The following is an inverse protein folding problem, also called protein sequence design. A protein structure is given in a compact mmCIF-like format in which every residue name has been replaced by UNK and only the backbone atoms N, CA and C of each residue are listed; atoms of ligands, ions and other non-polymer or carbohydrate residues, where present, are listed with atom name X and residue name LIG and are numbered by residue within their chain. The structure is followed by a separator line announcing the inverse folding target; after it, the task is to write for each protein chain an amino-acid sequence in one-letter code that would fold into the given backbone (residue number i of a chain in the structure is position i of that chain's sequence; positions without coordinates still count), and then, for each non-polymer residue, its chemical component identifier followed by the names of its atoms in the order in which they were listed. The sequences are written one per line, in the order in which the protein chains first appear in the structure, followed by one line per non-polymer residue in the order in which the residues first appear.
data_IF_600135044968
#
_entry.id   IF_600135044968
#
_cell.length_a   1.000
_cell.length_b   1.000
_cell.length_c   1.000
_cell.angle_alpha   90.00
_cell.angle_beta   90.00
_cell.angle_gamma   90.00
#
_symmetry.space_group_name_H-M   'P 1'
#
loop_
_entity.id
_entity.type
_entity.pdbx_description
1 polymer ?
#
# COMPACT_ATOMS: atom_id res chain seq x y z
N UNK A 1 -10.69 -6.65 -16.68
CA UNK A 1 -11.83 -7.55 -16.02
C UNK A 1 -12.87 -6.78 -15.64
N UNK A 2 -14.37 -7.58 -15.70
CA UNK A 2 -15.23 -6.68 -15.58
C UNK A 2 -15.95 -7.42 -13.85
N UNK A 3 -16.75 -6.81 -13.27
CA UNK A 3 -17.10 -6.80 -11.99
C UNK A 3 -15.84 -7.09 -10.87
N UNK A 4 -15.46 -6.08 -10.47
CA UNK A 4 -14.26 -6.56 -9.41
C UNK A 4 -15.02 -5.64 -8.27
N UNK A 5 -14.92 -6.50 -6.68
CA UNK A 5 -15.43 -5.97 -5.46
C UNK A 5 -14.15 -5.70 -5.49
N UNK A 6 -14.08 -4.53 -4.67
CA UNK A 6 -13.48 -3.62 -3.83
C UNK A 6 -12.96 -4.08 -2.56
N UNK A 7 -12.32 -4.77 -1.64
CA UNK A 7 -12.57 -4.36 -0.35
C UNK A 7 -11.88 -2.95 0.13
N UNK A 8 -12.76 -2.36 1.20
CA UNK A 8 -11.58 -1.19 1.80
C UNK A 8 -10.22 -1.78 2.08
N UNK A 9 -9.47 -0.58 1.31
CA UNK A 9 -8.18 -0.75 1.60
C UNK A 9 -7.51 -0.60 2.78
N UNK A 10 -6.37 -1.66 3.39
CA UNK A 10 -5.60 -1.70 4.80
C UNK A 10 -4.40 -0.27 4.60
N UNK A 11 -4.22 0.42 5.83
CA UNK A 11 -2.67 1.36 5.53
C UNK A 11 -2.43 0.73 7.14
N UNK A 12 -0.90 0.95 6.95
CA UNK A 12 -0.19 1.31 8.26
C UNK A 12 1.14 2.33 7.71
N UNK A 13 0.33 3.47 8.61
CA UNK A 13 1.01 4.59 8.54
C UNK A 13 2.12 4.75 9.49
N UNK A 14 3.53 5.19 9.42
CA UNK A 14 4.23 4.93 10.98
C UNK A 14 4.47 6.60 10.88
N UNK A 15 4.57 7.26 12.11
CA UNK A 15 5.33 8.15 12.27
C UNK A 15 6.57 8.00 13.00
N UNK A 16 7.83 8.73 12.66
CA UNK A 16 8.95 8.72 12.84
C UNK A 16 8.99 9.79 13.90
N UNK A 17 9.83 9.90 14.64
CA UNK A 17 9.56 11.04 15.93
C UNK A 17 11.16 10.80 15.71
N UNK A 18 11.88 12.05 17.75
CA UNK A 18 12.93 11.75 17.90
C UNK A 18 13.65 10.65 18.29
N UNK A 19 14.65 10.49 18.00
CA UNK A 19 15.97 8.97 17.80
C UNK A 19 15.49 8.16 16.93
N UNK A 20 15.08 8.39 15.81
CA UNK A 20 14.28 7.50 14.84
C UNK A 20 13.40 6.70 15.27
N UNK A 21 12.55 6.74 16.31
CA UNK A 21 11.26 5.90 16.59
C UNK A 21 10.22 6.05 15.69
N UNK A 22 9.63 4.74 15.19
CA UNK A 22 8.61 4.61 14.65
C UNK A 22 7.96 3.99 15.58
N UNK A 23 6.41 4.50 15.38
CA UNK A 23 5.12 4.60 16.17
C UNK A 23 4.17 4.79 14.94
N UNK A 24 3.32 3.56 15.13
CA UNK A 24 2.15 3.21 13.81
C UNK A 24 0.77 4.52 14.77
N UNK A 25 0.65 5.13 13.77
CA UNK A 25 -0.40 6.36 14.16
C UNK A 25 -1.99 5.67 13.34
N UNK A 26 -2.62 5.49 14.44
CA UNK A 26 -3.71 5.12 13.71
C UNK A 26 -4.81 6.07 12.81
N UNK A 27 -4.44 7.70 13.20
CA UNK A 27 -5.73 8.61 12.49
C UNK A 27 -4.64 8.87 11.39
N UNK A 28 -3.18 8.17 10.95
CA UNK A 28 -2.92 8.48 9.82
C UNK A 28 -3.10 7.55 8.95
N UNK A 29 -2.95 6.01 9.50
CA UNK A 29 -3.70 4.63 8.89
C UNK A 29 -5.35 5.53 8.24
N UNK A 30 -6.06 5.56 9.04
CA UNK A 30 -7.99 5.93 8.67
C UNK A 30 -7.35 6.59 7.32
N UNK A 31 -7.09 7.86 7.63
CA UNK A 31 -7.04 8.57 6.75
C UNK A 31 -6.03 8.52 5.72
N UNK A 32 -5.07 7.55 5.62
CA UNK A 32 -4.35 7.16 4.45
C UNK A 32 -5.44 5.95 3.55
N UNK A 33 -6.15 4.63 4.22
CA UNK A 33 -7.18 3.97 4.00
C UNK A 33 -8.31 4.88 2.99
N UNK A 34 -9.18 6.01 3.38
CA UNK A 34 -9.93 6.62 2.84
C UNK A 34 -9.74 7.38 1.82
N UNK A 35 -8.42 8.13 1.99
CA UNK A 35 -7.81 9.06 0.86
C UNK A 35 -7.56 7.58 -0.75
N UNK A 36 -6.86 6.25 0.06
CA UNK A 36 -7.20 5.28 -1.04
C UNK A 36 -8.33 5.18 -1.62
N UNK A 37 -9.22 4.94 -0.58
CA UNK A 37 -10.76 4.16 -1.37
C UNK A 37 -11.03 5.23 -2.58
N UNK A 38 -11.00 6.62 -1.84
CA UNK A 38 -11.96 7.66 -2.35
C UNK A 38 -11.00 7.72 -4.10
N UNK A 39 -9.47 7.35 -4.02
CA UNK A 39 -8.59 7.80 -5.32
C UNK A 39 -8.90 6.58 -6.59
N UNK A 40 -9.47 5.11 -5.84
CA UNK A 40 -9.50 4.00 -6.75
C UNK A 40 -10.75 4.16 -7.32
N UNK A 41 -11.69 4.38 -6.82
CA UNK A 41 -13.40 5.50 -6.97
C UNK A 41 -13.24 5.95 -8.03
N UNK A 42 -12.65 6.57 -7.83
CA UNK A 42 -12.78 7.86 -8.38
C UNK A 42 -11.31 7.78 -10.04
N UNK A 43 -10.28 7.24 -9.81
CA UNK A 43 -8.95 7.06 -11.19
C UNK A 43 -9.94 5.54 -11.45
N UNK A 44 -9.57 6.14 -12.79
CA UNK A 44 -10.18 4.98 -14.18
C UNK A 44 -9.22 4.17 -14.28
N UNK A 45 -8.81 3.14 -13.57
CA UNK A 45 -8.13 1.81 -13.54
C UNK A 45 -8.17 0.85 -14.19
N UNK A 46 -8.88 1.29 -15.42
CA UNK A 46 -9.21 0.01 -16.71
C UNK A 46 -9.87 -1.14 -16.44
N UNK A 47 -10.54 -1.33 -14.88
CA UNK A 47 -11.05 -2.43 -14.34
C UNK A 47 -12.58 -1.39 -14.09
N UNK A 48 -13.42 -2.51 -13.93
CA UNK A 48 -14.64 -2.03 -13.20
C UNK A 48 -15.31 -2.27 -12.54
N UNK A 49 -14.99 -1.72 -11.25
CA UNK A 49 -15.42 -1.96 -9.67
C UNK A 49 -16.82 -1.24 -10.01
N UNK A 50 -17.30 -2.69 -9.50
CA UNK A 50 -18.97 -2.92 -9.55
C UNK A 50 -19.66 -3.02 -7.81
N UNK A 51 -18.88 -3.22 -6.96
CA UNK A 51 -19.44 -2.92 -5.43
C UNK A 51 -17.98 -2.51 -5.30
N UNK A 52 -17.94 -1.72 -3.70
CA UNK A 52 -17.42 -1.62 -2.77
C UNK A 52 -17.39 -2.49 -1.39
N UNK A 53 -16.72 -3.45 -0.37
CA UNK A 53 -16.80 -4.28 0.58
C UNK A 53 -16.25 -3.25 1.68
N UNK A 54 -17.05 -2.61 2.95
CA UNK A 54 -16.85 -1.99 3.57
C UNK A 54 -16.27 -3.42 4.63
N UNK A 55 -15.20 -2.96 5.47
CA UNK A 55 -14.85 -3.87 6.38
C UNK A 55 -15.52 -3.45 8.04
N UNK A 56 -15.69 -1.99 7.96
CA UNK A 56 -16.01 -2.05 9.59
C UNK A 56 -15.61 -2.27 10.27
N UNK A 57 -16.13 -2.80 11.57
CA UNK A 57 -15.16 -3.82 12.35
C UNK A 57 -14.59 -5.22 12.04
N UNK A 58 -15.04 -5.59 10.86
CA UNK A 58 -14.43 -6.85 10.30
C UNK A 58 -12.79 -7.19 10.18
N UNK A 59 -12.09 -7.85 11.52
CA UNK A 59 -11.37 -7.98 11.16
C UNK A 59 -10.40 -9.50 10.80
N UNK A 60 -11.48 -10.02 9.96
CA UNK A 60 -10.47 -11.13 9.36
C UNK A 60 -10.46 -10.96 8.00
N UNK A 61 -11.56 -10.33 7.24
CA UNK A 61 -11.09 -9.35 6.35
C UNK A 61 -10.07 -8.54 6.24
N UNK A 62 -9.52 -7.48 7.45
CA UNK A 62 -8.03 -6.95 7.69
C UNK A 62 -7.03 -8.07 7.79
N UNK A 63 -7.14 -8.92 8.56
CA UNK A 63 -6.23 -9.62 8.32
C UNK A 63 -5.97 -10.60 6.92
N UNK A 64 -6.98 -11.10 6.52
CA UNK A 64 -6.76 -11.81 5.04
C UNK A 64 -6.11 -10.73 4.27
N UNK A 65 -6.05 -9.21 4.07
CA UNK A 65 -5.24 -8.38 3.31
C UNK A 65 -3.77 -8.34 3.95
N UNK A 66 -4.04 -7.93 5.27
CA UNK A 66 -2.52 -8.20 5.88
C UNK A 66 -1.73 -9.56 5.40
N UNK A 67 -2.72 -10.53 5.61
CA UNK A 67 -1.86 -11.97 5.39
C UNK A 67 -1.05 -11.87 3.68
N UNK A 68 -2.09 -11.63 2.58
CA UNK A 68 -1.48 -11.39 1.43
C UNK A 68 -0.10 -10.74 0.95
N UNK A 69 -0.51 -9.74 2.14
CA UNK A 69 1.16 -8.66 2.35
C UNK A 69 2.78 -10.22 2.53
N UNK A 70 1.59 -10.41 4.06
CA UNK A 70 3.17 -10.89 4.59
C UNK A 70 3.58 -12.51 3.35
N UNK A 71 2.92 -12.38 2.91
CA UNK A 71 3.45 -14.09 1.72
C UNK A 71 4.44 -12.86 0.99
N UNK A 72 3.67 -11.79 0.41
CA UNK A 72 4.62 -11.06 -0.29
C UNK A 72 5.83 -10.64 0.16
N UNK A 73 6.11 -10.95 1.58
CA UNK A 73 7.56 -10.40 1.75
C UNK A 73 7.89 -11.62 2.32
N UNK A 74 7.32 -12.46 2.61
CA UNK A 74 7.95 -13.67 2.84
C UNK A 74 8.95 -14.61 1.32
N UNK A 75 8.43 -14.11 -0.21
CA UNK A 75 8.91 -14.69 -0.99
C UNK A 75 9.53 -13.78 -1.68
N UNK A 76 9.58 -12.68 -1.30
CA UNK A 76 11.19 -11.64 -1.85
C UNK A 76 10.48 -11.19 -3.06
N UNK A 77 11.32 -10.42 -3.81
CA UNK A 77 10.80 -9.36 -4.46
C UNK A 77 10.88 -10.26 -6.31
N UNK A 78 10.06 -10.15 -6.61
CA UNK A 78 10.54 -10.80 -8.30
C UNK A 78 9.76 -12.67 -8.07
N UNK A 79 9.53 -13.32 -7.10
CA UNK A 79 8.69 -14.34 -6.89
C UNK A 79 7.20 -14.34 -7.53
N UNK A 80 6.76 -15.37 -8.13
CA UNK A 80 5.29 -15.72 -8.83
C UNK A 80 4.09 -15.40 -7.96
N UNK A 81 3.66 -14.02 -7.82
CA UNK A 81 2.49 -14.05 -6.98
C UNK A 81 1.58 -15.11 -6.87
N UNK A 82 0.87 -15.50 -8.04
CA UNK A 82 -0.44 -16.36 -8.95
C UNK A 82 -0.02 -17.25 -7.55
N UNK A 83 1.15 -17.72 -6.85
CA UNK A 83 1.67 -19.09 -6.24
C UNK A 83 1.29 -18.53 -4.15
N UNK A 84 0.15 -17.76 -3.99
CA UNK A 84 -0.22 -16.79 -3.12
C UNK A 84 -1.47 -17.87 -2.56
N UNK A 85 -1.37 -17.98 -1.52
CA UNK A 85 -3.25 -18.36 -0.57
C UNK A 85 -3.60 -17.55 -0.58
N UNK A 86 -5.26 -17.55 -1.08
CA UNK A 86 -5.61 -16.95 -0.99
C UNK A 86 -6.88 -17.04 0.28
N UNK A 87 -6.94 -16.10 1.22
CA UNK A 87 -7.61 -16.28 2.52
C UNK A 87 -8.92 -16.78 2.49
N UNK A 88 -9.77 -17.72 3.08
CA UNK A 88 -11.04 -17.75 2.61
C UNK A 88 -12.06 -16.79 3.22
N UNK A 89 -11.38 -16.62 4.17
CA UNK A 89 -12.57 -14.91 4.56
C UNK A 89 -12.53 -13.76 3.04
N UNK A 90 -11.52 -13.73 2.56
CA UNK A 90 -11.87 -12.57 1.40
C UNK A 90 -12.21 -13.38 0.09
N UNK A 91 -11.82 -14.60 -0.38
CA UNK A 91 -12.39 -15.83 -1.00
C UNK A 91 -14.28 -15.59 -0.85
N UNK A 92 -14.44 -15.96 0.26
CA UNK A 92 -15.85 -16.21 0.51
C UNK A 92 -17.01 -14.90 0.34
N UNK A 93 -16.01 -13.90 0.76
CA UNK A 93 -16.79 -12.70 0.31
C UNK A 93 -17.32 -12.10 -1.10
N UNK A 94 -15.99 -12.78 -1.62
CA UNK A 94 -16.26 -12.55 -3.41
C UNK A 94 -17.45 -12.86 -3.81
N UNK A 95 -17.64 -14.41 -3.51
CA UNK A 95 -18.19 -15.55 -4.05
C UNK A 95 -19.85 -14.94 -3.71
N UNK A 96 -19.73 -14.61 -2.48
CA UNK A 96 -21.02 -13.99 -1.49
C UNK A 96 -21.72 -12.98 -2.67
N UNK A 97 -20.48 -12.42 -2.90
CA UNK A 97 -21.40 -10.59 -3.66
C UNK A 97 -21.29 -11.26 -5.05
N UNK A 98 -21.27 -12.55 -5.24
CA UNK A 98 -21.90 -12.81 -6.80
C UNK A 98 -20.42 -11.81 -8.16
N UNK A 99 -19.13 -11.23 -7.08
CA UNK A 99 -18.56 -11.42 -8.18
C UNK A 99 -17.33 -12.27 -8.67
N UNK A 100 -16.54 -12.01 -9.80
CA UNK A 100 -15.67 -13.05 -9.75
C UNK A 100 -14.33 -12.11 -8.89
N UNK A 101 -14.43 -11.31 -9.46
CA UNK A 101 -12.78 -10.83 -8.74
C UNK A 101 -13.05 -9.73 -7.55
N UNK A 102 -11.91 -9.89 -6.62
CA UNK A 102 -11.80 -9.15 -5.41
C UNK A 102 -10.80 -8.03 -5.69
N UNK A 103 -11.00 -6.96 -5.34
CA UNK A 103 -9.33 -6.12 -5.27
C UNK A 103 -9.36 -5.77 -3.97
N UNK A 104 -8.09 -6.42 -3.06
CA UNK A 104 -7.25 -6.03 -2.19
C UNK A 104 -6.36 -5.20 -2.53
N UNK A 105 -6.68 -3.74 -1.28
CA UNK A 105 -5.30 -3.18 -1.44
C UNK A 105 -4.37 -3.02 -0.09
N UNK A 106 -3.33 -3.40 0.20
CA UNK A 106 -2.51 -2.97 1.10
C UNK A 106 -1.48 -1.66 1.35
N UNK A 107 -1.48 -0.56 1.65
CA UNK A 107 -0.70 0.28 2.00
C UNK A 107 0.60 0.48 2.93
N UNK A 108 1.50 0.70 3.30
CA UNK A 108 2.49 1.10 4.28
C UNK A 108 3.33 2.35 4.10
N UNK A 109 3.74 2.91 5.06
CA UNK A 109 4.65 3.89 4.79
C UNK A 109 4.37 4.65 6.49
N UNK A 110 5.37 6.12 5.61
CA UNK A 110 5.95 6.66 7.49
C UNK A 110 5.99 7.88 6.95
N UNK A 111 6.35 9.10 7.80
CA UNK A 111 6.11 10.76 7.63
C UNK A 111 7.15 10.65 8.98
N UNK A 112 8.22 11.63 8.62
CA UNK A 112 9.32 11.91 9.57
C UNK A 112 8.45 13.05 10.11
N UNK A 113 8.69 13.62 11.48
CA UNK A 113 8.65 15.09 12.24
C UNK A 113 9.62 15.88 11.43
N UNK A 114 9.01 17.34 11.56
CA UNK A 114 9.87 18.32 10.94
C UNK A 114 11.54 18.20 11.50
N UNK A 115 11.47 17.90 13.05
CA UNK A 115 12.69 18.04 14.01
C UNK A 115 13.44 16.59 13.43
N UNK A 116 12.97 15.66 13.36
CA UNK A 116 13.67 14.57 13.23
C UNK A 116 14.40 14.39 11.70
N UNK A 117 13.26 15.14 10.93
CA UNK A 117 14.16 15.09 9.39
C UNK A 117 15.09 16.18 9.09
N UNK A 118 15.07 17.44 10.12
CA UNK A 118 16.12 18.34 10.38
C UNK A 118 17.54 17.53 10.88
N UNK A 119 16.98 16.73 12.30
CA UNK A 119 18.79 16.10 12.69
C UNK A 119 19.13 15.37 12.16
N UNK A 120 18.26 14.30 10.90
CA UNK A 120 19.13 13.33 10.24
C UNK A 120 19.58 13.97 8.63
N UNK A 121 19.55 15.22 8.81
CA UNK A 121 19.90 16.15 7.12
C UNK A 121 21.57 16.27 8.13
N UNK A 122 21.38 16.81 9.55
CA UNK A 122 22.76 17.68 9.92
C UNK A 122 23.60 16.55 10.49
N UNK A 123 23.12 15.35 10.72
CA UNK A 123 24.00 13.99 10.44
C UNK A 123 24.36 13.58 9.35
N UNK A 124 23.38 13.50 8.47
CA UNK A 124 23.91 13.48 6.55
C UNK A 124 25.02 14.42 6.39
N UNK A 125 25.29 15.64 6.84
CA UNK A 125 26.38 17.09 6.61
C UNK A 125 27.22 16.59 7.62
N UNK A 126 27.05 16.26 8.53
CA UNK A 126 28.46 16.01 9.66
C UNK A 126 29.18 15.24 8.79
N UNK A 127 28.39 13.63 8.83
CA UNK A 127 28.81 12.91 8.03
C UNK A 127 30.06 12.97 6.78
N UNK A 128 29.15 13.95 5.72
CA UNK A 128 29.89 14.24 4.45
C UNK A 128 30.86 15.36 4.84
N UNK A 129 31.04 16.45 5.67
CA UNK A 129 32.25 16.85 5.83
C UNK A 129 33.51 16.06 6.91
N UNK A 130 32.88 15.10 7.36
CA UNK A 130 33.92 14.66 8.22
C UNK A 130 34.95 12.99 7.20
N UNK A 131 33.94 12.81 5.96
CA UNK A 131 34.39 11.98 5.00
C UNK A 131 34.94 12.64 3.69
N UNK A 132 34.61 14.35 3.34
CA UNK A 132 35.49 15.15 2.31
C UNK A 132 34.57 14.89 1.82
N UNK A 133 33.04 14.31 1.25
CA UNK A 133 32.20 14.50 0.58
C UNK A 133 31.90 12.97 -0.08
N UNK A 134 33.07 12.13 0.42
CA UNK A 134 32.55 10.56 0.15
C UNK A 134 31.57 9.73 0.20
N UNK A 135 30.98 10.51 1.89
CA UNK A 135 29.72 9.86 2.26
C UNK A 135 28.61 10.52 2.73
N UNK A 136 27.53 10.57 1.79
CA UNK A 136 26.32 12.01 2.27
C UNK A 136 25.02 10.47 1.59
N UNK A 137 24.40 11.01 3.18
CA UNK A 137 23.08 10.67 3.31
C UNK A 137 22.23 11.36 3.43
N UNK A 138 21.29 11.17 2.56
CA UNK A 138 19.72 11.94 2.48
C UNK A 138 18.60 10.98 2.97
N UNK A 139 17.90 11.83 4.20
CA UNK A 139 17.03 10.43 4.49
C UNK A 139 15.93 10.68 3.53
N UNK A 140 15.11 9.97 3.21
CA UNK A 140 13.76 10.25 3.07
C UNK A 140 12.76 11.07 4.09
N UNK A 141 11.87 11.86 3.85
CA UNK A 141 10.98 12.61 4.82
C UNK A 141 9.72 11.95 4.94
N UNK A 142 9.63 11.25 3.48
CA UNK A 142 7.90 10.38 3.55
C UNK A 142 8.24 9.11 2.64
N UNK A 143 7.80 8.38 3.05
CA UNK A 143 7.82 6.90 1.97
C UNK A 143 6.50 6.47 2.34
N UNK A 144 5.57 5.70 0.73
CA UNK A 144 4.70 5.54 0.90
C UNK A 144 5.03 3.85 -0.48
N UNK A 145 4.49 3.30 -0.06
CA UNK A 145 3.95 1.79 -0.69
C UNK A 145 2.61 1.55 -0.57
N UNK A 146 2.25 0.79 -2.12
CA UNK A 146 0.90 0.50 -1.97
C UNK A 146 1.56 -0.85 -3.22
N UNK A 147 0.49 -1.86 -2.45
CA UNK A 147 0.40 -3.38 -3.35
C UNK A 147 -1.04 -3.51 -3.51
N UNK A 148 -0.73 -3.65 -4.36
CA UNK A 148 -2.88 -4.34 -5.04
C UNK A 148 -2.55 -5.94 -5.64
N UNK A 149 -3.70 -6.63 -5.46
CA UNK A 149 -3.63 -8.04 -5.71
C UNK A 149 -5.40 -7.87 -6.01
N UNK A 150 -5.29 -8.23 -7.25
CA UNK A 150 -6.52 -9.06 -7.69
C UNK A 150 -6.92 -10.47 -7.56
N UNK A 151 -7.61 -10.83 -7.01
CA UNK A 151 -8.05 -12.39 -6.45
C UNK A 151 -9.02 -12.74 -7.68
N UNK A 152 -9.28 -13.97 -8.04
CA UNK A 152 -10.02 -14.68 -8.86
C UNK A 152 -10.76 -15.74 -8.10
N UNK A 153 -11.79 -15.44 -7.30
CA UNK A 153 -12.68 -16.20 -6.84
C UNK A 153 -12.93 -17.88 -7.65
N UNK A 154 -13.17 -17.48 -8.86
CA UNK A 154 -13.77 -19.06 -9.60
C UNK A 154 -12.44 -19.77 -9.67
N UNK A 155 -10.95 -19.13 -9.62
CA UNK A 155 -9.87 -20.14 -9.72
C UNK A 155 -9.13 -20.54 -8.21
N UNK A 156 -9.69 -19.37 -7.62
CA UNK A 156 -9.02 -19.41 -5.62
C UNK A 156 -7.23 -19.01 -5.69
N UNK A 157 -6.96 -18.14 -6.77
CA UNK A 157 -5.64 -17.28 -6.77
C UNK A 157 -5.57 -16.27 -6.99
N UNK A 158 -4.41 -15.42 -7.29
CA UNK A 158 -4.10 -14.42 -7.24
C UNK A 158 -4.30 -13.94 -8.80
N UNK A 159 -4.98 -13.54 -9.28
CA UNK A 159 -4.41 -13.19 -10.67
C UNK A 159 -3.60 -11.88 -11.18
N UNK A 160 -4.02 -10.91 -10.56
CA UNK A 160 -2.68 -10.37 -10.77
C UNK A 160 -2.37 -9.81 -9.34
N UNK A 161 -1.05 -9.36 -9.15
CA UNK A 161 -0.34 -8.47 -8.07
C UNK A 161 0.50 -7.03 -8.84
N UNK A 162 0.15 -6.28 -8.24
CA UNK A 162 1.15 -5.06 -8.65
C UNK A 162 1.66 -4.25 -7.40
N UNK A 163 2.53 -3.78 -7.59
CA UNK A 163 3.28 -2.77 -6.36
C UNK A 163 3.92 -1.16 -6.61
N UNK A 164 3.99 -0.42 -6.21
CA UNK A 164 4.73 0.72 -6.27
C UNK A 164 5.02 1.23 -4.92
N UNK A 165 6.25 2.02 -5.09
CA UNK A 165 7.33 2.42 -3.90
C UNK A 165 7.45 3.79 -4.42
N UNK A 166 6.94 4.68 -3.70
CA UNK A 166 7.11 6.24 -3.29
C UNK A 166 8.44 6.89 -2.55
N UNK A 167 9.45 6.82 -2.59
CA UNK A 167 10.43 7.70 -2.50
C UNK A 167 10.11 8.97 -2.02
N UNK A 168 9.94 9.69 -1.06
CA UNK A 168 9.89 11.58 -0.90
C UNK A 168 7.74 11.16 -1.12
N UNK A 169 7.46 10.81 -1.20
CA UNK A 169 5.85 9.99 -1.50
C UNK A 169 5.11 10.05 -0.41
N UNK A 170 4.52 11.27 0.38
CA UNK A 170 3.88 11.32 1.64
C UNK A 170 2.55 10.45 1.60
N UNK A 171 2.21 9.40 1.96
CA UNK A 171 0.91 8.42 2.42
C UNK A 171 -0.36 9.47 2.64
N UNK A 172 -0.42 10.51 2.92
CA UNK A 172 -1.46 11.41 3.74
C UNK A 172 -1.65 12.59 2.42
N UNK A 173 -1.02 12.65 1.07
CA UNK A 173 -1.08 13.58 0.10
C UNK A 173 -2.03 13.45 -0.69
N UNK A 174 -3.04 13.70 -1.22
CA UNK A 174 -4.11 13.26 -2.84
C UNK A 174 -3.01 13.04 -3.73
N UNK A 175 -2.41 14.47 -4.33
CA UNK A 175 -1.62 14.12 -5.29
C UNK A 175 -0.71 12.74 -5.74
N UNK A 176 -0.07 12.12 -4.77
CA UNK A 176 0.98 11.83 -4.31
C UNK A 176 0.31 9.71 -4.57
N UNK A 177 -0.42 9.79 -4.00
CA UNK A 177 -1.05 8.50 -3.84
C UNK A 177 -2.10 8.61 -5.52
N UNK A 178 -2.78 9.67 -6.07
CA UNK A 178 -3.18 9.59 -7.11
C UNK A 178 -1.57 9.40 -8.04
N UNK A 179 -0.86 10.14 -8.16
CA UNK A 179 0.24 9.79 -9.00
C UNK A 179 1.23 7.90 -8.92
N UNK A 180 0.50 7.63 -7.60
CA UNK A 180 1.15 6.06 -7.48
C UNK A 180 -0.13 5.18 -7.97
N UNK A 181 -1.27 5.76 -7.80
CA UNK A 181 -2.37 4.83 -8.03
C UNK A 181 -2.30 4.88 -9.93
N UNK A 182 -2.00 5.74 -10.34
CA UNK A 182 -1.73 6.20 -12.14
C UNK A 182 -0.86 5.11 -12.63
N UNK A 183 0.59 5.18 -12.06
CA UNK A 183 1.35 4.04 -11.88
C UNK A 183 1.29 2.90 -12.03
N UNK A 184 0.75 2.57 -10.98
CA UNK A 184 0.40 1.31 -10.20
C UNK A 184 -0.62 0.73 -11.75
N UNK A 185 -1.55 1.43 -11.77
CA UNK A 185 -2.23 0.61 -13.41
C UNK A 185 -2.30 0.97 -14.25
N UNK A 186 -0.88 1.53 -15.11
CA UNK A 186 -0.33 1.44 -16.08
C UNK A 186 -0.59 0.12 -17.65
N UNK A 187 0.06 -0.51 -16.83
CA UNK A 187 0.03 -1.73 -17.21
C UNK A 187 -1.37 -2.19 -17.78
N UNK A 188 -2.56 -1.98 -17.29
CA UNK A 188 -3.95 -2.09 -17.69
C UNK A 188 -4.50 -1.43 -18.47
N UNK A 189 -4.38 -0.61 -19.01
CA UNK A 189 -4.44 1.05 -19.81
C UNK A 189 -3.55 0.47 -21.22
N UNK A 190 -3.06 -0.70 -21.16
CA UNK A 190 -2.43 -0.93 -22.73
C UNK A 190 -2.79 -2.19 -22.75
#
# INVERSE_FOLDING_TARGET
MRNVMLFEPVSKIETIGKGNISVTNDTACLASQELLLQTLMTYDTGMNISSTYTSGEDEEIRKGIEYLYAQYLNTGYGHDSMSFVVPESLDSIIEKSGNRYGMAVYSYGFSRTGGNYAAEIAKGVGLAILTLGTVYTVPYKDKSYIHVFIIDSEQNRIAWHNNIIGADYNPLKPKHIEKQIKRLFKPFKN
#
